data_IF_595542288811
#
_entry.id   IF_595542288811
#
_cell.length_a   1.000
_cell.length_b   1.000
_cell.length_c   1.000
_cell.angle_alpha   90.00
_cell.angle_beta   90.00
_cell.angle_gamma   90.00
#
_symmetry.space_group_name_H-M   'P 1'
#
loop_
_entity.id
_entity.type
_entity.pdbx_description
1 polymer ?
#
# COMPACT_ATOMS: atom_id res chain seq x y z
N UNK A 1 -6.77 5.34 18.70
CA UNK A 1 -5.27 6.00 17.97
C UNK A 1 -6.19 7.35 16.70
N UNK A 2 -6.95 7.19 15.42
CA UNK A 2 -7.39 7.93 14.77
C UNK A 2 -8.41 9.13 15.20
N UNK A 3 -9.02 8.88 16.00
CA UNK A 3 -9.53 9.95 16.98
C UNK A 3 -9.19 10.90 17.85
N UNK A 4 -7.82 10.54 19.05
CA UNK A 4 -7.00 11.02 19.83
C UNK A 4 -6.31 11.25 18.97
N UNK A 5 -5.65 11.31 17.55
CA UNK A 5 -5.07 12.27 16.93
C UNK A 5 -5.52 13.16 15.51
N UNK A 6 -7.29 13.40 15.65
CA UNK A 6 -7.81 14.37 14.97
C UNK A 6 -7.11 13.78 13.54
N UNK A 7 -7.55 12.38 12.71
CA UNK A 7 -7.00 12.01 11.49
C UNK A 7 -8.42 12.16 10.81
N UNK A 8 -8.34 12.44 9.42
CA UNK A 8 -9.62 12.92 8.58
C UNK A 8 -9.22 11.89 7.40
N UNK A 9 -7.70 12.08 6.89
CA UNK A 9 -7.28 11.14 5.78
C UNK A 9 -6.15 9.96 6.20
N UNK A 10 -6.77 9.10 5.47
CA UNK A 10 -5.77 7.99 5.62
C UNK A 10 -4.84 7.57 4.15
N UNK A 11 -3.74 7.40 4.28
CA UNK A 11 -2.90 6.76 3.28
C UNK A 11 -2.84 5.52 3.54
N UNK A 12 -3.10 4.26 2.77
CA UNK A 12 -2.82 2.94 3.39
C UNK A 12 -1.91 2.31 1.79
N UNK A 13 -0.95 1.64 2.58
CA UNK A 13 0.09 1.02 1.09
C UNK A 13 -0.65 -0.59 1.63
N UNK A 14 -0.48 -1.18 0.59
CA UNK A 14 -0.97 -2.79 0.54
C UNK A 14 -0.73 -3.86 1.69
N UNK A 15 -1.76 -4.04 2.06
CA UNK A 15 -1.48 -4.95 3.25
C UNK A 15 -2.92 -6.03 3.80
N UNK A 16 -2.43 -7.15 2.84
CA UNK A 16 -3.50 -8.26 3.04
C UNK A 16 -4.39 -8.84 4.12
N UNK A 17 -3.02 -8.59 5.47
CA UNK A 17 -3.98 -8.37 6.90
C UNK A 17 -4.81 -7.19 7.10
N UNK A 18 -4.58 -5.89 6.33
CA UNK A 18 -5.57 -4.64 6.26
C UNK A 18 -6.79 -5.46 5.32
N UNK A 19 -6.80 -5.71 4.42
CA UNK A 19 -7.88 -6.84 3.74
C UNK A 19 -8.34 -7.69 4.39
N UNK A 20 -8.22 -8.69 5.20
CA UNK A 20 -8.46 -10.10 5.73
C UNK A 20 -9.92 -9.34 7.23
N UNK A 21 -9.27 -7.98 7.53
CA UNK A 21 -9.71 -7.39 8.44
C UNK A 21 -11.35 -6.55 8.02
N UNK A 22 -11.54 -6.27 6.65
CA UNK A 22 -11.90 -5.22 5.94
C UNK A 22 -11.57 -3.81 6.53
N UNK A 23 -10.33 -3.04 6.41
CA UNK A 23 -9.90 -1.94 7.58
C UNK A 23 -10.28 -0.87 6.64
N UNK A 24 -10.60 -0.91 5.47
CA UNK A 24 -10.96 0.30 4.57
C UNK A 24 -12.54 1.06 5.15
N UNK A 25 -13.40 -0.28 4.64
CA UNK A 25 -14.73 -0.18 5.20
C UNK A 25 -14.99 0.54 6.51
N UNK A 26 -14.05 0.02 7.50
CA UNK A 26 -14.19 -0.08 9.01
C UNK A 26 -13.80 1.56 9.37
N UNK A 27 -12.84 2.06 8.86
CA UNK A 27 -12.18 3.39 8.92
C UNK A 27 -13.06 4.18 7.71
N UNK A 28 -14.13 4.23 7.06
CA UNK A 28 -14.83 5.01 6.43
C UNK A 28 -16.04 5.06 6.59
N UNK A 29 -16.49 3.53 7.50
CA UNK A 29 -17.79 3.85 8.35
C UNK A 29 -17.72 4.91 9.49
N UNK A 30 -16.89 5.03 10.12
CA UNK A 30 -16.02 5.98 11.18
C UNK A 30 -15.88 7.71 10.33
N UNK A 31 -15.98 7.32 9.43
CA UNK A 31 -16.19 8.87 8.53
C UNK A 31 -14.72 9.45 8.00
N UNK A 32 -13.73 8.23 7.94
CA UNK A 32 -12.64 8.83 7.38
C UNK A 32 -11.97 8.52 5.64
N UNK A 33 -11.53 9.20 5.17
CA UNK A 33 -11.60 9.14 3.70
C UNK A 33 -9.85 8.18 3.36
N UNK A 34 -10.23 7.12 2.93
CA UNK A 34 -9.08 6.13 3.04
C UNK A 34 -8.69 6.08 1.69
N UNK A 35 -7.38 6.38 1.26
CA UNK A 35 -6.79 6.39 -0.03
C UNK A 35 -5.52 5.25 -0.29
N UNK A 36 -6.24 4.48 -1.31
CA UNK A 36 -4.81 3.31 -1.27
C UNK A 36 -3.97 4.09 -2.35
N UNK A 37 -2.03 3.63 -2.39
CA UNK A 37 -1.34 3.98 -2.65
C UNK A 37 -0.56 3.14 -3.54
N UNK A 38 -0.73 1.90 -3.08
CA UNK A 38 -0.47 0.96 -4.55
C UNK A 38 -0.96 1.23 -5.77
N UNK A 39 -1.06 0.95 -6.85
CA UNK A 39 -1.21 1.26 -8.71
C UNK A 39 -2.93 0.37 -8.70
N UNK A 40 -2.13 -0.26 -8.30
CA UNK A 40 -2.97 -1.91 -8.41
C UNK A 40 -4.50 -1.67 -7.25
N UNK A 41 -4.22 -1.68 -6.26
CA UNK A 41 -5.42 -1.28 -5.59
C UNK A 41 -5.81 0.13 -5.62
N UNK A 42 -5.26 1.29 -5.87
CA UNK A 42 -6.16 2.37 -6.69
C UNK A 42 -7.22 2.50 -7.39
N UNK A 43 -6.31 1.47 -8.81
CA UNK A 43 -7.32 1.13 -10.07
C UNK A 43 -9.03 0.23 -8.95
N UNK A 44 -8.61 -0.46 -8.26
CA UNK A 44 -9.49 -1.42 -7.96
C UNK A 44 -10.80 -0.41 -6.66
N UNK A 45 -9.67 0.46 -5.85
CA UNK A 45 -10.72 1.49 -5.06
C UNK A 45 -10.97 2.27 -6.28
N UNK A 46 -11.02 3.07 -7.10
CA UNK A 46 -11.95 3.77 -8.26
C UNK A 46 -12.70 3.40 -8.83
N UNK A 47 -13.08 1.58 -9.59
CA UNK A 47 -14.18 0.59 -9.79
C UNK A 47 -14.95 0.52 -8.35
N UNK A 48 -14.97 0.41 -7.57
CA UNK A 48 -15.22 0.07 -6.10
C UNK A 48 -15.47 -1.39 -5.97
N UNK A 49 -14.43 -1.90 -6.67
CA UNK A 49 -14.48 -3.70 -6.60
C UNK A 49 -13.53 -4.15 -5.54
N UNK A 50 -13.77 -5.15 -5.29
CA UNK A 50 -12.69 -6.02 -4.54
C UNK A 50 -11.77 -6.45 -5.69
N UNK A 51 -10.07 -7.06 -4.96
CA UNK A 51 -9.08 -7.26 -5.85
C UNK A 51 -9.15 -8.81 -6.36
N UNK A 52 -8.65 -8.69 -7.56
CA UNK A 52 -9.47 -10.15 -8.30
C UNK A 52 -8.08 -11.21 -8.11
N UNK A 53 -6.64 -10.49 -7.45
CA UNK A 53 -5.44 -11.18 -6.69
C UNK A 53 -4.76 -10.25 -5.91
N UNK A 54 -3.69 -11.09 -5.21
CA UNK A 54 -3.56 -10.57 -3.39
C UNK A 54 -2.29 -9.54 -4.72
N UNK A 55 -1.15 -10.62 -5.41
CA UNK A 55 -0.22 -9.88 -5.87
C UNK A 55 -0.88 -8.67 -6.55
N UNK A 56 -2.03 -8.65 -7.76
CA UNK A 56 -2.22 -8.12 -9.01
C UNK A 56 -3.46 -7.78 -8.64
N UNK A 57 -4.18 -6.87 -7.99
CA UNK A 57 -5.43 -6.86 -7.85
C UNK A 57 -6.32 -6.54 -8.81
N UNK A 58 -5.48 -5.72 -9.97
CA UNK A 58 -6.31 -5.19 -11.32
C UNK A 58 -5.89 -6.04 -12.40
N UNK A 59 -5.63 -7.14 -12.09
CA UNK A 59 -4.93 -8.30 -13.44
C UNK A 59 -6.02 -8.42 -14.44
N UNK A 60 -7.67 -8.49 -13.96
CA UNK A 60 -8.61 -8.81 -14.79
C UNK A 60 -8.67 -7.53 -15.77
N UNK A 61 -8.23 -6.62 -15.74
CA UNK A 61 -8.30 -5.45 -16.33
C UNK A 61 -7.61 -4.96 -17.47
N UNK A 62 -8.25 -4.48 -18.51
CA UNK A 62 -7.10 -4.72 -19.77
C UNK A 62 -6.28 -2.88 -19.46
N UNK A 63 -5.34 -2.51 -20.65
CA UNK A 63 -5.30 -1.35 -20.02
C UNK A 63 -6.25 -0.18 -20.66
N UNK A 64 -7.30 -0.79 -21.62
CA UNK A 64 -8.17 0.09 -22.32
C UNK A 64 -9.47 0.49 -21.01
N UNK A 65 -9.82 -0.15 -20.15
CA UNK A 65 -10.13 -0.20 -19.13
C UNK A 65 -9.70 0.76 -17.67
N UNK A 66 -8.54 0.49 -18.18
CA UNK A 66 -7.76 1.49 -16.97
C UNK A 66 -7.64 3.25 -17.37
N UNK A 67 -7.65 3.13 -19.00
CA UNK A 67 -7.22 4.46 -19.27
C UNK A 67 -8.23 5.08 -19.44
N UNK A 68 -9.84 4.67 -19.55
CA UNK A 68 -11.09 4.93 -19.16
C UNK A 68 -11.30 5.31 -18.04
N UNK A 69 -11.14 4.63 -16.94
CA UNK A 69 -11.11 4.69 -15.43
C UNK A 69 -10.80 6.14 -14.96
N UNK A 70 -9.37 6.14 -15.46
CA UNK A 70 -8.05 7.35 -15.19
C UNK A 70 -9.08 8.52 -16.23
N UNK A 71 -9.72 8.34 -17.43
CA UNK A 71 -10.45 9.39 -17.88
C UNK A 71 -11.51 10.05 -16.90
N UNK A 72 -12.27 9.41 -16.13
CA UNK A 72 -13.67 9.36 -15.37
C UNK A 72 -12.96 10.01 -13.74
N UNK A 73 -11.47 9.63 -13.30
CA UNK A 73 -11.23 10.23 -12.13
C UNK A 73 -10.31 11.53 -12.26
N UNK A 74 -10.26 11.57 -13.30
CA UNK A 74 -9.24 13.01 -13.66
C UNK A 74 -10.01 13.99 -14.21
N UNK A 75 -10.77 13.61 -15.55
CA UNK A 75 -11.69 14.51 -16.54
C UNK A 75 -10.83 14.28 -17.63
N UNK A 76 -10.05 14.10 -17.56
CA UNK A 76 -9.30 14.52 -18.97
C UNK A 76 -8.94 12.82 -19.81
N UNK A 77 -8.97 12.78 -21.01
CA UNK A 77 -8.66 11.72 -21.85
C UNK A 77 -7.75 11.27 -21.99
N UNK A 78 -7.29 9.93 -21.23
CA UNK A 78 -6.26 9.16 -20.97
C UNK A 78 -5.84 8.72 -22.02
N UNK A 79 -4.44 8.22 -22.26
CA UNK A 79 -4.37 7.39 -23.94
C UNK A 79 -4.17 6.23 -23.14
N UNK A 80 -3.87 4.96 -23.66
CA UNK A 80 -3.57 3.39 -23.61
C UNK A 80 -2.44 3.34 -23.32
N UNK A 81 -1.31 4.55 -23.46
CA UNK A 81 0.29 4.31 -23.63
C UNK A 81 0.79 3.57 -21.76
N UNK A 82 0.86 3.08 -21.36
CA UNK A 82 1.15 2.79 -19.97
C UNK A 82 1.90 3.49 -19.10
N UNK A 83 2.44 4.53 -20.07
CA UNK A 83 3.28 5.56 -19.09
C UNK A 83 2.21 6.73 -19.02
N UNK A 84 1.47 7.11 -19.47
CA UNK A 84 0.64 8.16 -19.49
C UNK A 84 -0.12 7.84 -17.77
N UNK A 85 -0.93 6.93 -18.25
CA UNK A 85 -1.46 6.88 -17.17
C UNK A 85 -1.04 6.71 -15.39
N UNK A 86 0.10 6.01 -15.58
CA UNK A 86 1.64 6.20 -14.41
C UNK A 86 1.58 7.25 -13.89
N UNK A 87 2.10 8.75 -14.80
CA UNK A 87 2.15 9.77 -14.53
C UNK A 87 0.83 10.45 -14.20
N UNK A 88 -0.12 10.34 -14.76
CA UNK A 88 -1.33 10.61 -13.47
C UNK A 88 -1.62 10.26 -12.60
N UNK A 89 -1.45 8.90 -12.07
CA UNK A 89 -1.62 8.04 -11.01
C UNK A 89 -0.36 8.80 -9.86
N UNK A 90 0.52 9.38 -10.23
CA UNK A 90 1.60 9.67 -9.70
C UNK A 90 1.56 11.14 -9.44
N UNK A 91 0.71 12.04 -9.60
CA UNK A 91 0.19 13.05 -9.88
C UNK A 91 -0.71 13.22 -8.46
N UNK A 92 -1.70 12.48 -8.50
CA UNK A 92 -3.07 12.29 -7.70
C UNK A 92 -2.93 12.34 -6.65
N UNK A 93 -2.18 10.85 -6.47
CA UNK A 93 -1.45 10.21 -5.16
C UNK A 93 -0.61 10.96 -4.38
N UNK A 94 0.52 11.98 -4.91
CA UNK A 94 0.64 12.88 -4.27
C UNK A 94 0.28 13.73 -3.63
N UNK A 95 -0.76 14.16 -4.16
CA UNK A 95 -1.55 15.14 -3.73
C UNK A 95 -2.35 14.40 -2.29
N UNK A 96 -2.68 13.48 -2.04
CA UNK A 96 -2.86 12.13 -1.37
C UNK A 96 -2.40 12.20 -0.01
N UNK A 97 -0.65 11.76 -0.53
CA UNK A 97 0.18 12.00 0.35
C UNK A 97 0.47 13.08 1.31
N UNK A 98 0.37 14.23 0.73
CA UNK A 98 0.59 15.42 1.10
C UNK A 98 -0.29 15.95 2.25
N UNK A 99 -1.95 15.35 1.78
CA UNK A 99 -2.92 15.68 2.40
C UNK A 99 -3.04 14.73 3.65
N UNK A 100 -2.35 13.70 3.83
CA UNK A 100 -2.70 12.29 5.05
C UNK A 100 -2.36 12.87 6.16
N UNK A 101 -3.12 12.54 6.94
CA UNK A 101 -2.82 12.80 8.34
C UNK A 101 -2.47 11.06 9.10
N UNK A 102 -2.69 10.22 8.71
CA UNK A 102 -2.39 9.10 9.22
C UNK A 102 -2.12 7.91 7.95
N UNK A 103 -1.16 7.22 7.66
CA UNK A 103 -0.27 6.40 7.32
C UNK A 103 -0.57 4.99 7.65
N UNK A 104 -1.37 3.95 7.20
CA UNK A 104 -1.08 3.03 7.43
C UNK A 104 -0.61 1.88 6.81
N UNK A 105 0.18 0.61 7.04
CA UNK A 105 1.01 -0.02 6.47
C UNK A 105 0.92 -1.47 6.91
N UNK A 106 1.38 -2.10 5.98
CA UNK A 106 1.97 -3.72 6.21
C UNK A 106 2.64 -3.88 6.94
N UNK A 107 3.38 -4.85 7.22
CA UNK A 107 4.62 -5.65 8.10
C UNK A 107 4.77 -6.91 7.50
N UNK A 108 6.28 -6.69 6.86
CA UNK A 108 6.66 -8.30 6.55
C UNK A 108 7.33 -9.33 7.97
N UNK A 109 8.11 -8.07 8.55
CA UNK A 109 8.97 -8.75 9.74
C UNK A 109 8.48 -8.05 10.78
N UNK A 110 7.56 -8.42 12.53
CA UNK A 110 7.72 -7.42 13.14
C UNK A 110 9.22 -7.87 14.15
N UNK A 111 10.16 -7.11 14.84
CA UNK A 111 11.29 -7.66 15.00
C UNK A 111 11.07 -7.51 16.97
N UNK A 112 11.10 -8.22 17.83
CA UNK A 112 10.48 -8.49 19.16
C UNK A 112 11.76 -7.53 19.83
N UNK A 113 13.19 -8.10 19.63
CA UNK A 113 14.13 -7.90 19.80
C UNK A 113 14.58 -5.95 20.02
N UNK A 114 14.33 -5.48 19.14
CA UNK A 114 14.02 -3.95 19.24
C UNK A 114 12.87 -3.41 18.60
N UNK A 115 12.00 -3.58 18.60
CA UNK A 115 10.43 -3.27 18.05
C UNK A 115 10.49 -2.56 16.46
N UNK A 116 11.59 -3.05 15.89
CA UNK A 116 11.73 -2.47 13.99
C UNK A 116 10.36 -3.47 13.53
N UNK A 117 9.78 -2.81 12.60
CA UNK A 117 8.69 -3.00 11.52
C UNK A 117 9.82 -2.97 10.40
N UNK A 118 9.77 -3.70 9.82
CA UNK A 118 10.44 -4.21 8.36
C UNK A 118 8.91 -4.25 7.18
N UNK A 119 9.39 -3.77 6.89
CA UNK A 119 8.36 -2.84 5.26
C UNK A 119 9.16 -3.62 3.64
N UNK A 120 8.98 -3.99 2.87
CA UNK A 120 9.74 -4.99 1.85
C UNK A 120 8.62 -4.24 0.66
N UNK A 121 9.26 -3.42 -0.31
CA UNK A 121 8.67 -2.69 -1.13
C UNK A 121 9.12 -2.40 -2.22
N UNK A 122 8.26 -2.32 -3.52
CA UNK A 122 9.07 -2.43 -5.07
C UNK A 122 8.84 -0.93 -5.81
N UNK A 123 7.29 -0.24 -5.54
CA UNK A 123 6.95 0.96 -5.95
C UNK A 123 7.43 2.22 -5.13
N UNK A 124 7.86 1.97 -3.99
CA UNK A 124 8.00 3.63 -2.82
C UNK A 124 7.23 3.85 -2.34
N UNK A 125 5.78 3.79 -2.65
CA UNK A 125 4.66 3.91 -2.13
C UNK A 125 4.97 4.14 -0.15
N UNK A 126 5.32 2.11 -0.14
CA UNK A 126 5.18 2.05 1.76
C UNK A 126 5.52 2.90 2.33
N UNK A 127 7.34 3.58 1.54
CA UNK A 127 7.98 4.57 2.54
C UNK A 127 7.54 5.67 2.49
N UNK A 128 6.60 6.15 1.74
CA UNK A 128 5.77 7.52 1.77
C UNK A 128 4.48 7.74 2.37
N UNK A 129 4.30 6.67 2.65
CA UNK A 129 2.83 5.90 3.76
C UNK A 129 3.72 6.09 5.14
N UNK A 130 4.87 5.69 5.14
CA UNK A 130 5.39 5.40 6.87
C UNK A 130 6.03 6.83 7.39
N UNK A 131 6.58 7.75 6.34
CA UNK A 131 7.20 8.62 6.82
C UNK A 131 6.75 9.86 6.31
N UNK A 132 5.80 10.18 5.74
CA UNK A 132 5.34 11.92 5.38
C UNK A 132 3.98 11.73 6.49
N UNK A 133 3.20 11.21 6.30
CA UNK A 133 1.71 11.52 7.40
C UNK A 133 2.82 11.84 8.74
N UNK A 134 1.84 12.48 9.39
CA UNK A 134 2.34 13.07 11.28
C UNK A 134 1.91 11.20 12.46
N UNK A 135 0.96 10.54 11.87
CA UNK A 135 1.21 9.19 12.90
C UNK A 135 1.34 7.92 11.49
N UNK A 136 1.30 6.88 12.09
CA UNK A 136 1.73 5.56 11.17
C UNK A 136 1.45 4.55 12.27
N UNK A 137 0.23 3.48 11.62
CA UNK A 137 0.54 2.31 11.86
C UNK A 137 0.70 1.27 11.40
N UNK A 138 1.15 0.43 11.41
CA UNK A 138 1.44 -0.75 10.80
C UNK A 138 0.67 -2.00 11.33
N UNK A 139 0.21 -2.40 10.85
CA UNK A 139 -0.75 -3.64 10.74
C UNK A 139 -0.14 -5.15 10.24
N UNK A 140 0.09 -5.85 11.35
CA UNK A 140 0.39 -7.27 11.25
C UNK A 140 0.26 -8.69 12.01
N UNK A 141 0.12 -9.54 10.77
CA UNK A 141 -0.41 -10.36 11.89
C UNK A 141 0.63 -11.51 12.72
N UNK A 142 -0.01 -11.86 13.63
CA UNK A 142 1.03 -12.79 14.76
C UNK A 142 1.94 -13.28 14.36
N UNK A 143 2.11 -13.96 12.87
CA UNK A 143 2.95 -14.73 12.08
C UNK A 143 3.89 -14.26 11.67
N UNK A 144 3.93 -12.23 12.00
CA UNK A 144 5.17 -11.90 11.02
C UNK A 144 6.10 -11.69 11.99
N UNK A 145 5.65 -11.73 13.41
CA UNK A 145 6.54 -11.56 15.12
C UNK A 145 7.86 -12.69 14.54
N UNK A 146 8.93 -12.26 14.82
CA UNK A 146 10.30 -12.93 14.62
C UNK A 146 11.43 -12.20 15.70
N UNK A 147 12.10 -12.97 16.41
CA UNK A 147 12.56 -12.94 17.38
C UNK A 147 13.76 -12.10 17.86
N UNK A 148 14.62 -11.70 16.77
CA UNK A 148 16.07 -11.25 16.35
C UNK A 148 15.75 -10.51 15.39
N UNK A 149 16.55 -9.71 15.24
CA UNK A 149 17.17 -8.74 13.93
C UNK A 149 17.79 -9.67 12.91
N UNK A 150 18.59 -10.47 13.56
CA UNK A 150 19.57 -11.47 12.50
C UNK A 150 18.47 -12.49 11.66
N UNK A 151 17.56 -13.18 12.33
CA UNK A 151 16.48 -13.73 11.96
C UNK A 151 15.89 -12.77 10.99
N UNK A 152 15.21 -12.12 11.02
CA UNK A 152 14.74 -11.15 10.42
C UNK A 152 15.65 -10.62 8.79
N UNK A 153 16.63 -10.80 8.60
CA UNK A 153 17.63 -10.64 7.65
C UNK A 153 17.77 -12.03 7.04
N UNK A 154 17.79 -13.25 7.87
CA UNK A 154 17.89 -14.44 7.31
C UNK A 154 16.63 -14.76 6.44
N UNK A 155 15.54 -13.91 7.16
CA UNK A 155 14.78 -14.25 6.37
C UNK A 155 14.30 -13.46 5.04
N UNK A 156 14.71 -12.40 5.21
CA UNK A 156 15.03 -11.93 3.83
C UNK A 156 15.72 -11.12 2.69
N UNK A 157 16.76 -13.00 3.25
CA UNK A 157 17.63 -13.35 2.20
C UNK A 157 16.41 -14.28 1.11
N UNK A 158 15.76 -15.04 2.18
CA UNK A 158 14.60 -15.71 1.78
C UNK A 158 13.68 -15.48 0.33
N UNK A 159 12.75 -14.58 0.94
CA UNK A 159 11.53 -13.48 0.82
C UNK A 159 11.63 -13.70 -1.12
N UNK A 160 12.72 -12.70 -1.04
CA UNK A 160 12.84 -12.39 -2.87
C UNK A 160 12.84 -13.77 -3.31
N UNK A 161 13.72 -14.59 -2.92
CA UNK A 161 14.08 -16.01 -4.14
C UNK A 161 12.27 -16.70 -4.30
N UNK A 162 11.57 -16.51 -2.78
CA UNK A 162 10.46 -17.00 -2.98
C UNK A 162 9.08 -16.91 -3.78
N UNK A 163 9.28 -15.46 -3.97
CA UNK A 163 8.28 -14.65 -4.45
C UNK A 163 8.41 -14.35 -6.05
N UNK A 164 9.84 -13.91 -6.39
CA UNK A 164 10.16 -13.67 -7.70
C UNK A 164 11.33 -14.44 -8.21
N UNK A 165 12.35 -15.60 -7.73
CA UNK A 165 13.55 -15.92 -8.05
C UNK A 165 14.47 -15.08 -7.64
N UNK A 166 14.18 -13.77 -7.39
CA UNK A 166 15.62 -13.05 -7.43
C UNK A 166 16.32 -13.06 -6.08
N UNK A 167 17.39 -12.93 -6.28
CA UNK A 167 18.75 -12.85 -4.88
C UNK A 167 18.27 -11.93 -4.21
N UNK A 168 18.02 -10.34 -4.71
CA UNK A 168 18.35 -9.33 -3.63
C UNK A 168 16.33 -8.95 -3.92
N UNK A 169 15.77 -8.35 -2.52
CA UNK A 169 14.66 -7.40 -3.42
C UNK A 169 15.12 -6.02 -3.40
N UNK A 170 14.33 -4.94 -3.81
CA UNK A 170 14.80 -3.94 -4.21
C UNK A 170 14.75 -2.58 -2.97
N UNK A 171 14.09 -2.84 -2.01
CA UNK A 171 13.86 -1.71 -1.04
C UNK A 171 13.10 -2.61 0.25
N UNK A 172 14.37 -2.54 1.51
CA UNK A 172 13.54 -2.86 2.90
C UNK A 172 13.27 -1.61 3.29
N UNK A 173 12.68 -1.55 4.05
CA UNK A 173 12.26 -0.16 5.16
C UNK A 173 12.39 -0.65 6.82
N UNK A 174 12.85 -0.21 7.45
CA UNK A 174 12.77 -0.80 8.96
C UNK A 174 12.40 0.23 9.75
#
# INVERSE_FOLDING_TARGET
IAKENDVKRVVKSKSMTAEEIQLNPALEAEGLIVDETDLGEWIIQLRHEGPSHMVMPAIHLSRYQVADDFTKATGEKQDTDVQKPVKVARVQLRRKFIAADMGVSGCNFAVAENGAVSTVTNEGNARMVTTLPRVHVAIAGLDKLIPTLDQALTALLVLPRNATAQRLTSYVNW
#
